data_IF_295720533641
#
_entry.id   IF_295720533641
#
_cell.length_a   1.000
_cell.length_b   1.000
_cell.length_c   1.000
_cell.angle_alpha   90.00
_cell.angle_beta   90.00
_cell.angle_gamma   90.00
#
_symmetry.space_group_name_H-M   'P 1'
#
loop_
_entity.id
_entity.type
_entity.pdbx_description
1 polymer ?
#
# COMPACT_ATOMS: atom_id res chain seq x y z
N UNK A 1 -42.81 -30.65 15.14
CA UNK A 1 -41.88 -31.55 14.87
C UNK A 1 -40.83 -31.86 14.81
N UNK A 2 -39.96 -32.55 15.84
CA UNK A 2 -38.78 -32.52 16.28
C UNK A 2 -37.41 -33.67 16.09
N UNK A 3 -36.49 -32.84 15.43
CA UNK A 3 -35.41 -34.01 15.30
C UNK A 3 -33.78 -32.65 15.43
N UNK A 4 -33.86 -32.65 16.74
CA UNK A 4 -32.35 -33.45 17.72
C UNK A 4 -31.18 -33.84 16.42
N UNK A 5 -30.25 -32.73 17.13
CA UNK A 5 -28.94 -32.99 17.93
C UNK A 5 -28.88 -34.67 17.27
N UNK A 6 -27.52 -34.18 17.26
CA UNK A 6 -26.08 -35.00 17.13
C UNK A 6 -24.70 -33.80 17.43
N UNK A 7 -24.21 -34.43 19.20
CA UNK A 7 -23.00 -33.75 19.22
C UNK A 7 -22.34 -34.83 19.30
N UNK A 8 -21.11 -35.28 18.33
CA UNK A 8 -20.04 -36.61 18.67
C UNK A 8 -18.92 -35.96 19.22
N UNK A 9 -19.06 -36.22 20.69
CA UNK A 9 -17.99 -36.31 21.51
C UNK A 9 -16.82 -37.01 20.66
N UNK A 10 -15.68 -36.52 20.81
CA UNK A 10 -14.35 -37.58 20.27
C UNK A 10 -13.97 -37.51 21.86
N UNK A 11 -13.89 -38.85 22.03
CA UNK A 11 -13.26 -39.13 23.66
C UNK A 11 -11.47 -38.97 23.15
N UNK A 12 -10.77 -38.45 24.15
CA UNK A 12 -8.99 -38.41 24.33
C UNK A 12 -9.16 -39.62 24.87
N UNK A 13 -8.01 -40.32 24.28
CA UNK A 13 -7.93 -41.51 24.77
C UNK A 13 -5.98 -41.32 25.61
N UNK A 14 -6.26 -41.38 26.73
CA UNK A 14 -5.04 -41.65 27.44
C UNK A 14 -4.24 -42.89 26.97
N UNK A 15 -2.79 -43.08 26.68
CA UNK A 15 -2.49 -44.15 27.31
C UNK A 15 -0.66 -43.72 26.82
N UNK A 16 0.23 -43.53 27.76
CA UNK A 16 1.32 -43.19 27.96
C UNK A 16 2.33 -44.72 28.55
N UNK A 17 3.18 -44.87 27.62
CA UNK A 17 4.11 -45.44 28.18
C UNK A 17 5.37 -44.63 28.49
N UNK A 18 5.69 -44.36 29.57
CA UNK A 18 7.26 -43.58 30.38
C UNK A 18 8.05 -44.40 29.70
N UNK A 19 9.18 -44.30 28.90
CA UNK A 19 10.30 -44.83 28.78
C UNK A 19 11.81 -43.95 28.90
N UNK A 20 11.85 -43.81 30.04
CA UNK A 20 13.54 -43.42 30.79
C UNK A 20 14.30 -43.93 30.10
N UNK A 21 14.91 -42.85 29.11
CA UNK A 21 16.19 -43.14 28.53
C UNK A 21 17.09 -42.22 28.65
N UNK A 22 18.02 -42.61 29.60
CA UNK A 22 19.03 -42.18 30.53
C UNK A 22 19.76 -41.41 29.43
N UNK A 23 19.97 -40.25 29.11
CA UNK A 23 20.66 -38.98 28.20
C UNK A 23 21.90 -39.24 28.83
N UNK A 24 23.17 -39.69 28.38
CA UNK A 24 24.47 -39.67 28.77
C UNK A 24 25.17 -38.39 28.69
N UNK A 25 25.62 -37.51 29.22
CA UNK A 25 26.35 -36.41 28.80
C UNK A 25 27.46 -36.10 27.98
N UNK A 26 26.88 -36.03 26.84
CA UNK A 26 28.13 -35.23 25.40
C UNK A 26 29.03 -34.43 26.20
N UNK A 27 30.26 -35.17 26.22
CA UNK A 27 31.29 -34.37 27.25
C UNK A 27 31.78 -32.67 26.21
N UNK A 28 31.72 -31.58 26.87
CA UNK A 28 31.65 -30.58 26.43
C UNK A 28 33.71 -30.68 26.03
N UNK A 29 33.51 -30.20 24.50
CA UNK A 29 34.70 -30.37 24.06
C UNK A 29 34.48 -29.25 22.49
N UNK A 30 34.28 -27.69 23.29
CA UNK A 30 34.50 -26.25 22.05
C UNK A 30 34.13 -25.28 23.33
N UNK A 31 35.80 -25.14 23.93
CA UNK A 31 36.11 -23.99 24.20
C UNK A 31 36.52 -23.26 23.21
N UNK A 32 35.61 -22.56 22.45
CA UNK A 32 35.71 -21.95 21.58
C UNK A 32 35.98 -20.28 22.60
N UNK A 33 37.21 -20.22 22.48
CA UNK A 33 36.79 -18.63 23.15
C UNK A 33 36.64 -17.83 21.73
N UNK A 34 35.37 -17.50 22.72
CA UNK A 34 34.65 -16.29 21.54
C UNK A 34 35.35 -14.93 21.96
N UNK A 35 36.71 -14.76 21.21
CA UNK A 35 36.67 -13.40 21.11
C UNK A 35 35.50 -12.74 20.97
N UNK A 36 34.92 -11.81 22.05
CA UNK A 36 34.03 -10.74 21.61
C UNK A 36 34.78 -9.81 21.00
N UNK A 37 34.86 -9.30 19.92
CA UNK A 37 34.90 -8.41 19.56
C UNK A 37 33.87 -7.52 20.18
N UNK A 38 34.93 -6.49 20.94
CA UNK A 38 34.33 -5.61 22.03
C UNK A 38 34.06 -4.23 20.72
N UNK A 39 32.88 -4.74 20.05
CA UNK A 39 32.47 -3.60 19.09
C UNK A 39 31.85 -2.57 19.57
N UNK A 40 32.14 -1.38 20.19
CA UNK A 40 31.87 -0.35 20.93
C UNK A 40 30.84 0.15 20.02
N UNK A 41 29.45 0.61 20.09
CA UNK A 41 28.56 1.17 19.22
C UNK A 41 28.60 2.51 19.84
N UNK A 42 28.30 3.40 18.64
CA UNK A 42 28.86 5.15 18.92
C UNK A 42 27.54 5.07 19.69
N UNK A 43 27.64 6.18 20.58
CA UNK A 43 26.34 6.86 21.33
C UNK A 43 25.34 6.63 20.33
N UNK A 44 24.03 6.11 20.59
CA UNK A 44 22.81 6.69 19.29
C UNK A 44 22.65 8.36 19.76
N UNK A 45 22.76 8.83 18.61
CA UNK A 45 22.68 10.09 18.12
C UNK A 45 21.06 10.38 18.00
N UNK A 46 20.55 11.49 18.38
CA UNK A 46 19.08 12.08 18.63
C UNK A 46 18.25 12.14 17.07
N UNK A 47 17.36 11.81 17.18
CA UNK A 47 16.79 11.49 16.15
C UNK A 47 15.99 12.91 15.21
N UNK A 48 16.94 13.29 14.36
CA UNK A 48 16.05 14.45 13.28
C UNK A 48 14.96 15.09 13.42
N UNK A 49 13.54 15.15 14.13
CA UNK A 49 12.31 14.48 13.35
C UNK A 49 11.97 15.47 12.65
N UNK A 50 12.69 17.02 12.52
CA UNK A 50 12.19 17.74 11.84
C UNK A 50 12.58 17.97 10.26
N UNK A 51 11.90 17.12 10.15
CA UNK A 51 11.49 16.95 8.13
C UNK A 51 11.80 18.55 7.89
N UNK A 52 12.50 18.60 6.66
CA UNK A 52 12.26 19.84 5.46
C UNK A 52 11.14 19.98 5.06
N UNK A 53 10.16 21.15 5.02
CA UNK A 53 8.88 21.18 4.54
C UNK A 53 9.13 21.02 3.17
N UNK A 54 8.09 19.96 3.01
CA UNK A 54 8.09 19.11 1.24
C UNK A 54 8.05 20.77 0.70
N UNK A 55 8.35 20.84 -0.62
CA UNK A 55 8.29 21.32 -2.02
C UNK A 55 6.58 21.86 -2.37
N UNK A 56 6.62 23.22 -2.55
CA UNK A 56 5.17 23.06 -2.97
C UNK A 56 5.04 22.52 -4.81
N UNK A 57 4.16 21.51 -5.17
CA UNK A 57 3.96 20.78 -6.74
C UNK A 57 4.29 21.98 -7.76
N UNK A 58 5.07 21.71 -8.05
CA UNK A 58 5.23 22.20 -9.58
C UNK A 58 4.46 21.63 -10.76
N UNK A 59 3.12 22.21 -10.81
CA UNK A 59 2.25 20.80 -12.03
C UNK A 59 2.62 20.89 -13.64
N UNK A 60 2.77 22.24 -13.64
CA UNK A 60 3.54 22.31 -15.36
C UNK A 60 5.00 21.89 -15.64
N UNK A 61 6.09 21.20 -14.50
CA UNK A 61 6.83 20.26 -14.73
C UNK A 61 6.62 19.06 -14.55
N UNK A 62 5.56 18.81 -13.48
CA UNK A 62 5.40 17.26 -13.87
C UNK A 62 4.21 16.84 -14.68
N UNK A 63 3.46 17.43 -14.64
CA UNK A 63 1.95 17.08 -15.53
C UNK A 63 2.22 17.30 -17.21
N UNK A 64 1.64 16.60 -18.04
CA UNK A 64 1.27 17.66 -19.49
C UNK A 64 0.61 18.77 -19.03
N UNK A 65 0.68 19.78 -20.15
CA UNK A 65 -0.44 21.10 -19.87
C UNK A 65 -1.99 21.03 -19.41
N UNK A 66 -2.50 20.22 -20.38
CA UNK A 66 -3.89 19.80 -19.96
C UNK A 66 -4.16 19.47 -18.63
N UNK A 67 -3.56 18.32 -18.07
CA UNK A 67 -3.64 17.88 -16.49
C UNK A 67 -3.19 19.14 -16.10
N UNK A 68 -2.04 19.71 -15.94
CA UNK A 68 -1.41 20.85 -15.12
C UNK A 68 -2.80 21.89 -14.68
N UNK A 69 -3.31 22.13 -16.15
CA UNK A 69 -4.46 23.62 -15.92
C UNK A 69 -5.32 22.56 -15.40
N UNK A 70 -6.21 21.63 -15.77
CA UNK A 70 -6.78 21.24 -14.66
C UNK A 70 -7.22 21.52 -13.29
N UNK A 71 -5.83 20.66 -12.88
CA UNK A 71 -4.93 20.38 -11.41
C UNK A 71 -5.36 22.11 -10.65
N UNK A 72 -4.57 22.86 -11.45
CA UNK A 72 -4.17 24.49 -10.56
C UNK A 72 -5.76 24.78 -10.66
N UNK A 73 -6.81 24.91 -11.82
CA UNK A 73 -8.19 25.02 -11.68
C UNK A 73 -9.03 24.50 -10.88
N UNK A 74 -8.94 23.48 -10.66
CA UNK A 74 -9.68 22.14 -9.76
C UNK A 74 -8.85 22.98 -8.25
N UNK A 75 -7.86 23.03 -7.65
CA UNK A 75 -7.13 23.57 -6.59
C UNK A 75 -7.98 24.96 -6.36
N UNK A 76 -7.96 25.86 -7.27
CA UNK A 76 -8.10 27.33 -6.98
C UNK A 76 -9.82 27.43 -6.62
N UNK A 77 -10.66 26.48 -7.37
CA UNK A 77 -12.11 26.82 -7.29
C UNK A 77 -12.50 26.15 -5.78
N UNK A 78 -11.44 24.48 -5.03
CA UNK A 78 -12.04 24.09 -4.19
C UNK A 78 -11.48 24.77 -2.80
N UNK A 79 -10.00 26.01 -3.31
CA UNK A 79 -9.47 26.32 -2.05
C UNK A 79 -8.84 25.11 -1.28
N UNK A 80 -8.06 24.05 -1.89
CA UNK A 80 -7.14 23.52 -1.27
C UNK A 80 -5.63 23.16 -1.81
N UNK A 81 -4.77 22.43 -1.57
CA UNK A 81 -3.63 22.25 -2.12
C UNK A 81 -3.71 21.85 -4.10
N UNK A 82 -2.76 22.15 -4.47
CA UNK A 82 -2.91 21.16 -5.64
C UNK A 82 -2.51 19.42 -5.78
N UNK A 83 -1.63 19.06 -4.67
CA UNK A 83 -1.44 18.02 -4.63
C UNK A 83 -1.98 17.07 -4.58
N UNK A 84 -3.38 17.56 -4.12
CA UNK A 84 -4.89 16.57 -3.51
C UNK A 84 -5.26 16.54 -4.89
N UNK A 85 -5.71 17.04 -5.47
CA UNK A 85 -5.91 17.22 -7.00
C UNK A 85 -5.21 16.14 -7.76
N UNK A 86 -3.83 16.51 -7.66
CA UNK A 86 -3.10 15.67 -9.32
C UNK A 86 -2.90 14.31 -8.50
N UNK A 87 -2.64 14.29 -7.18
CA UNK A 87 -2.39 12.59 -6.92
C UNK A 87 -4.09 12.34 -6.99
N UNK A 88 -5.00 12.07 -6.67
CA UNK A 88 -6.30 12.10 -6.92
C UNK A 88 -6.68 11.90 -8.47
N UNK A 89 -6.06 12.77 -9.54
CA UNK A 89 -6.10 12.56 -11.10
C UNK A 89 -5.21 11.58 -11.46
N UNK A 90 -4.34 11.22 -10.89
CA UNK A 90 -2.91 10.30 -11.13
C UNK A 90 -3.55 8.90 -11.23
N UNK A 91 -4.08 8.66 -10.11
CA UNK A 91 -4.93 7.62 -9.87
C UNK A 91 -6.22 6.98 -10.40
N UNK A 92 -6.77 8.22 -10.64
CA UNK A 92 -8.00 7.97 -11.33
C UNK A 92 -7.60 7.57 -12.56
N UNK A 93 -6.92 8.10 -13.10
CA UNK A 93 -6.34 8.04 -14.86
C UNK A 93 -5.64 6.49 -15.15
N UNK A 94 -4.93 5.98 -14.33
CA UNK A 94 -4.35 4.73 -13.90
C UNK A 94 -5.66 3.58 -13.53
N UNK A 95 -6.58 4.03 -13.58
CA UNK A 95 -7.72 3.10 -12.83
C UNK A 95 -8.71 2.89 -14.46
N UNK A 96 -8.79 4.09 -15.30
CA UNK A 96 -9.27 4.13 -16.50
C UNK A 96 -8.13 3.39 -17.63
N UNK A 97 -6.82 3.21 -17.40
CA UNK A 97 -5.95 2.77 -18.02
C UNK A 97 -6.10 1.41 -18.15
N UNK A 98 -6.24 1.14 -16.75
CA UNK A 98 -5.78 -0.71 -16.12
C UNK A 98 -5.44 -1.48 -17.11
N UNK A 99 -6.02 -2.60 -17.60
CA UNK A 99 -5.23 -3.81 -18.09
C UNK A 99 -4.51 -3.45 -19.73
N UNK A 100 -5.68 -2.35 -19.68
CA UNK A 100 -5.63 -2.05 -21.73
C UNK A 100 -4.17 -2.04 -21.87
N UNK A 101 -3.30 -0.76 -21.18
CA UNK A 101 -1.65 -0.94 -21.31
C UNK A 101 -0.95 -1.60 -20.26
N UNK A 102 0.09 -1.83 -20.75
CA UNK A 102 1.49 -2.19 -19.78
C UNK A 102 2.57 -1.79 -20.39
N UNK A 103 3.70 -1.87 -19.63
CA UNK A 103 4.92 -1.24 -19.66
C UNK A 103 5.62 -2.46 -19.66
N UNK A 104 6.12 -2.46 -20.48
CA UNK A 104 7.90 -3.64 -20.27
C UNK A 104 8.84 -3.12 -20.49
N UNK A 105 9.52 -2.56 -18.79
CA UNK A 105 10.90 -1.80 -18.36
C UNK A 105 12.06 -2.61 -19.26
N UNK A 106 12.18 -3.67 -19.05
CA UNK A 106 13.34 -4.11 -19.52
C UNK A 106 12.67 -4.95 -20.96
N UNK A 107 14.00 -4.32 -22.12
CA UNK A 107 13.90 -5.46 -23.37
C UNK A 107 13.66 -6.88 -23.39
N UNK A 108 14.93 -7.38 -22.78
CA UNK A 108 14.92 -9.15 -22.33
C UNK A 108 14.66 -9.65 -21.15
N UNK A 109 13.27 -9.09 -20.43
CA UNK A 109 12.72 -9.78 -19.58
C UNK A 109 11.53 -10.03 -19.47
N UNK A 110 10.89 -10.77 -19.14
CA UNK A 110 9.06 -10.54 -18.88
C UNK A 110 8.76 -10.03 -18.29
N UNK A 111 8.91 -9.92 -17.72
CA UNK A 111 8.25 -8.31 -16.12
C UNK A 111 7.23 -7.52 -17.49
N UNK A 112 6.26 -7.21 -16.98
CA UNK A 112 5.53 -6.40 -17.30
C UNK A 112 4.59 -5.43 -16.21
N UNK A 113 4.64 -4.72 -16.18
CA UNK A 113 3.97 -3.09 -15.60
C UNK A 113 2.68 -3.17 -15.88
N UNK A 114 1.42 -3.08 -15.57
CA UNK A 114 -0.10 -2.14 -15.56
C UNK A 114 -0.16 -1.04 -14.65
N UNK A 115 -0.64 0.09 -14.81
CA UNK A 115 -0.78 0.90 -14.35
C UNK A 115 -1.76 0.95 -12.85
N UNK A 116 -1.44 -0.37 -12.34
CA UNK A 116 -2.58 -0.30 -10.80
C UNK A 116 -1.80 0.50 -9.51
N UNK A 117 -2.26 1.78 -9.72
CA UNK A 117 -1.53 2.90 -8.86
C UNK A 117 -2.83 2.50 -7.78
N UNK A 118 -2.47 2.75 -6.35
CA UNK A 118 -3.19 2.94 -5.29
C UNK A 118 -2.46 4.23 -4.39
N UNK A 119 -3.18 5.48 -3.55
CA UNK A 119 -2.62 6.45 -3.25
C UNK A 119 -3.50 7.02 -2.19
N UNK A 120 -2.90 7.81 -1.33
CA UNK A 120 -3.29 8.25 0.09
C UNK A 120 -3.34 9.45 0.07
N UNK A 121 -4.20 10.76 0.73
CA UNK A 121 -4.07 12.25 0.62
C UNK A 121 -3.80 12.13 2.44
N UNK A 122 -2.69 12.90 2.48
CA UNK A 122 -2.58 12.58 4.70
C UNK A 122 -2.80 14.53 4.58
N UNK A 123 -3.07 14.87 5.24
CA UNK A 123 -3.47 16.74 5.81
C UNK A 123 -4.11 16.51 7.09
N UNK A 124 -4.04 17.82 7.64
CA UNK A 124 -4.93 18.07 8.51
C UNK A 124 -6.57 17.98 8.85
N UNK A 125 -7.17 17.72 9.46
CA UNK A 125 -8.71 17.77 9.47
C UNK A 125 -9.05 18.89 8.80
N UNK A 126 -10.19 19.27 7.85
CA UNK A 126 -11.08 20.36 6.98
C UNK A 126 -10.01 20.57 6.22
N UNK A 127 -8.95 20.25 5.57
CA UNK A 127 -8.26 20.44 4.04
C UNK A 127 -8.97 20.22 2.97
N UNK A 128 -10.43 20.01 3.55
CA UNK A 128 -10.95 19.39 1.71
C UNK A 128 -10.56 18.34 0.68
N UNK A 129 -10.07 17.26 1.73
CA UNK A 129 -9.10 16.35 0.81
C UNK A 129 -10.02 15.20 0.00
N UNK A 130 -11.49 15.22 0.74
CA UNK A 130 -12.44 14.23 0.16
C UNK A 130 -12.96 15.87 -1.08
N UNK A 131 -13.37 16.77 -1.02
CA UNK A 131 -14.09 17.12 -2.20
C UNK A 131 -12.96 17.33 -3.11
N UNK A 132 -11.31 17.45 -2.75
CA UNK A 132 -10.44 17.49 -3.69
C UNK A 132 -10.45 15.69 -4.70
N UNK A 133 -10.57 14.88 -3.95
CA UNK A 133 -11.02 13.42 -4.71
C UNK A 133 -12.22 13.35 -5.33
N UNK A 134 -13.58 14.40 -5.20
CA UNK A 134 -14.61 14.04 -6.03
C UNK A 134 -14.46 14.93 -6.93
N UNK A 135 -13.53 16.16 -7.44
CA UNK A 135 -13.50 17.05 -8.61
C UNK A 135 -12.84 15.63 -9.65
N UNK A 136 -12.19 15.30 -8.99
CA UNK A 136 -11.54 14.08 -10.36
C UNK A 136 -12.13 12.25 -10.48
N UNK A 137 -13.18 12.23 -9.22
CA UNK A 137 -13.83 11.25 -9.80
C UNK A 137 -14.65 11.45 -10.30
N UNK A 138 -15.91 12.53 -10.85
CA UNK A 138 -17.01 12.59 -11.84
C UNK A 138 -16.07 12.52 -13.49
N UNK A 139 -14.77 12.20 -13.55
CA UNK A 139 -14.89 11.83 -14.89
C UNK A 139 -15.21 10.56 -14.88
N UNK A 140 -15.21 9.41 -14.02
CA UNK A 140 -15.37 8.16 -13.85
C UNK A 140 -16.41 8.00 -14.11
N UNK A 141 -17.65 8.61 -12.74
CA UNK A 141 -18.62 8.77 -13.31
C UNK A 141 -19.18 9.09 -14.73
N UNK A 142 -18.64 9.91 -15.65
CA UNK A 142 -18.93 9.96 -16.74
C UNK A 142 -18.78 9.01 -17.71
N UNK A 143 -18.00 8.19 -17.76
CA UNK A 143 -17.67 7.11 -18.42
C UNK A 143 -18.44 6.24 -17.87
N UNK A 144 -18.49 5.44 -16.99
CA UNK A 144 -19.45 4.67 -16.79
C UNK A 144 -21.10 4.82 -17.14
N UNK A 145 -21.33 6.06 -17.06
CA UNK A 145 -22.93 6.60 -17.83
C UNK A 145 -22.90 6.51 -19.22
N UNK A 146 -21.93 6.35 -20.07
CA UNK A 146 -21.11 6.59 -21.34
C UNK A 146 -21.20 5.41 -21.92
N UNK A 147 -20.87 3.72 -20.76
CA UNK A 147 -20.50 2.91 -21.39
C UNK A 147 -22.15 2.02 -21.09
N UNK A 148 -22.87 2.60 -20.26
CA UNK A 148 -24.69 2.03 -19.64
C UNK A 148 -25.02 2.50 -20.93
N UNK A 149 -25.15 3.47 -21.57
CA UNK A 149 -25.99 4.30 -22.36
C UNK A 149 -25.48 3.02 -23.46
N UNK A 150 -24.31 2.66 -23.90
CA UNK A 150 -24.10 1.98 -25.31
C UNK A 150 -24.73 0.86 -24.64
N UNK A 151 -24.38 -0.20 -23.77
CA UNK A 151 -24.98 -1.64 -23.48
C UNK A 151 -26.46 -1.86 -23.90
N UNK A 152 -27.19 -0.81 -23.80
CA UNK A 152 -28.82 -1.00 -24.15
C UNK A 152 -29.31 -0.86 -25.76
N UNK A 153 -28.26 -0.35 -26.77
CA UNK A 153 -27.99 -0.87 -28.22
C UNK A 153 -27.78 -1.68 -28.91
#
# INVERSE_FOLDING_TARGET
MNLLSDATTVAVGQDAPEKNQEVKPLGNTHQQTEERSSYHWPDPAPLVIKLPPAPPLDAHALLPNVLADFVLDGADRMPCPPDFVAASLIVNLASVIGAGCAIKPKRRDDWILTPNLWGGIVGDPSTKKSPAMGITSRFLDHLEKLEEGNLFH
#
